data_IF_797581090101
#
_entry.id   IF_797581090101
#
_cell.length_a   1.000
_cell.length_b   1.000
_cell.length_c   1.000
_cell.angle_alpha   90.00
_cell.angle_beta   90.00
_cell.angle_gamma   90.00
#
_symmetry.space_group_name_H-M   'P 1'
#
loop_
_entity.id
_entity.type
_entity.pdbx_description
1 polymer ?
#
# COMPACT_ATOMS: atom_id res chain seq x y z
N UNK A 1 15.52 2.69 13.36
CA UNK A 1 15.09 1.67 13.28
C UNK A 1 13.62 0.98 13.96
N UNK A 2 12.35 1.63 13.93
CA UNK A 2 11.05 1.68 15.19
C UNK A 2 11.03 0.00 15.81
N UNK A 3 11.10 0.07 17.08
CA UNK A 3 11.16 -1.00 17.99
C UNK A 3 9.93 -1.82 17.27
N UNK A 4 9.24 -0.96 16.70
CA UNK A 4 7.52 -1.68 16.76
C UNK A 4 7.28 -2.27 15.45
N UNK A 5 7.92 -2.30 14.10
CA UNK A 5 8.29 -2.78 13.10
C UNK A 5 9.06 -3.64 13.05
N UNK A 6 10.14 -3.74 14.00
CA UNK A 6 11.44 -4.83 13.91
C UNK A 6 10.23 -5.76 14.78
N UNK A 7 9.26 -5.28 15.50
CA UNK A 7 8.51 -6.61 16.21
C UNK A 7 7.58 -7.50 15.06
N UNK A 8 7.34 -6.26 14.42
CA UNK A 8 6.32 -7.04 13.21
C UNK A 8 6.97 -8.39 12.57
N UNK A 9 8.01 -7.62 12.12
CA UNK A 9 8.57 -8.60 10.85
C UNK A 9 9.01 -9.90 11.51
N UNK A 10 9.82 -9.76 12.94
CA UNK A 10 10.07 -10.90 13.98
C UNK A 10 8.90 -12.03 14.48
N UNK A 11 7.45 -11.58 14.40
CA UNK A 11 6.95 -12.19 14.35
C UNK A 11 6.18 -12.80 13.16
N UNK A 12 6.45 -12.37 12.10
CA UNK A 12 6.35 -12.70 10.64
C UNK A 12 7.48 -14.16 10.30
N UNK A 13 8.38 -13.98 10.60
CA UNK A 13 9.61 -15.01 10.20
C UNK A 13 9.28 -16.37 11.17
N UNK A 14 8.58 -16.15 12.24
CA UNK A 14 9.02 -17.32 13.31
C UNK A 14 7.36 -18.13 13.55
N UNK A 15 6.55 -17.30 13.21
CA UNK A 15 4.91 -17.63 13.40
C UNK A 15 5.02 -18.87 11.87
N UNK A 16 5.75 -20.34 11.57
CA UNK A 16 5.31 -21.18 10.23
C UNK A 16 4.19 -21.39 10.25
N UNK A 17 3.03 -20.52 10.21
CA UNK A 17 1.74 -21.01 9.75
C UNK A 17 1.31 -19.90 8.38
N UNK A 18 1.67 -20.74 7.62
CA UNK A 18 1.37 -20.45 6.32
C UNK A 18 0.13 -20.47 6.12
N UNK A 19 -0.45 -18.90 6.50
CA UNK A 19 -1.69 -18.44 6.33
C UNK A 19 -2.23 -18.68 4.94
N UNK A 20 -3.06 -20.02 4.71
CA UNK A 20 -3.55 -20.89 3.90
C UNK A 20 -4.38 -19.63 3.19
N UNK A 21 -4.15 -19.04 2.21
CA UNK A 21 -5.36 -19.00 1.45
C UNK A 21 -6.50 -19.51 0.67
N UNK A 22 -7.07 -20.22 1.62
CA UNK A 22 -7.73 -21.29 1.33
C UNK A 22 -9.46 -20.49 0.46
N UNK A 23 -9.04 -20.78 -0.73
CA UNK A 23 -10.03 -19.71 -1.52
C UNK A 23 -11.88 -20.47 -1.27
N UNK A 24 -11.68 -22.27 -0.69
CA UNK A 24 -12.89 -22.29 -0.15
C UNK A 24 -13.78 -21.68 1.21
N UNK A 25 -13.09 -20.65 1.75
CA UNK A 25 -13.24 -19.77 3.15
C UNK A 25 -13.92 -18.61 2.33
N UNK A 26 -15.63 -18.87 3.03
CA UNK A 26 -16.21 -17.28 2.99
C UNK A 26 -15.45 -16.62 2.94
N UNK A 27 -15.87 -15.28 2.40
CA UNK A 27 -15.21 -13.81 2.61
C UNK A 27 -16.03 -13.32 3.97
N UNK A 28 -14.85 -12.71 4.73
CA UNK A 28 -15.22 -11.72 5.71
C UNK A 28 -15.94 -10.67 4.62
N UNK A 29 -17.38 -10.47 4.91
CA UNK A 29 -17.88 -9.78 4.69
C UNK A 29 -18.04 -8.84 5.73
N UNK A 30 -18.20 -8.72 7.05
CA UNK A 30 -18.65 -8.10 8.05
C UNK A 30 -17.35 -7.36 9.20
N UNK A 31 -17.54 -6.32 9.36
CA UNK A 31 -16.63 -5.49 10.43
C UNK A 31 -16.36 -4.24 10.73
N UNK A 32 -16.08 -3.60 11.19
CA UNK A 32 -15.80 -2.14 11.46
C UNK A 32 -14.50 -1.05 10.60
N UNK A 33 -14.41 -2.09 9.56
CA UNK A 33 -13.62 -1.19 8.65
C UNK A 33 -14.10 0.15 8.17
N UNK A 34 -13.35 1.27 7.55
CA UNK A 34 -14.11 2.08 6.92
C UNK A 34 -14.51 2.46 5.60
N UNK A 35 -15.61 2.77 5.27
CA UNK A 35 -16.59 2.76 4.42
C UNK A 35 -17.15 3.84 3.82
N UNK A 36 -16.32 4.42 2.77
CA UNK A 36 -16.79 5.80 2.25
C UNK A 36 -17.96 6.24 1.70
N UNK A 37 -18.61 6.81 1.84
CA UNK A 37 -20.33 7.20 1.16
C UNK A 37 -20.03 7.53 -0.24
N UNK A 38 -21.11 7.11 -1.48
CA UNK A 38 -20.61 7.46 -2.50
C UNK A 38 -20.74 9.52 -2.77
N UNK A 39 -19.79 9.93 -3.31
CA UNK A 39 -19.48 11.53 -3.46
C UNK A 39 -18.14 11.65 -2.29
N UNK A 40 -18.04 11.12 -1.59
CA UNK A 40 -16.62 11.29 -0.58
C UNK A 40 -15.59 11.82 -1.50
N UNK A 41 -15.02 13.37 -1.06
CA UNK A 41 -14.09 13.76 -1.85
C UNK A 41 -12.96 12.97 -1.76
N UNK A 42 -12.27 13.06 -3.14
CA UNK A 42 -10.48 12.32 -2.60
C UNK A 42 -9.65 13.59 -3.07
N UNK A 43 -8.50 13.14 -3.22
CA UNK A 43 -7.25 13.62 -4.08
C UNK A 43 -6.09 12.03 -4.37
N UNK A 44 -6.16 12.14 -5.73
CA UNK A 44 -4.75 11.08 -6.19
C UNK A 44 -3.65 11.64 -6.42
N UNK A 45 -2.80 11.28 -5.55
CA UNK A 45 -1.48 11.55 -6.48
C UNK A 45 -0.38 10.65 -5.90
N UNK A 46 0.26 10.37 -7.20
CA UNK A 46 1.13 9.38 -6.92
C UNK A 46 2.96 9.56 -7.18
N UNK A 47 2.90 10.45 -7.30
CA UNK A 47 4.01 11.11 -8.12
C UNK A 47 4.60 12.59 -7.45
N UNK A 48 5.60 12.60 -7.49
CA UNK A 48 6.28 13.91 -6.78
C UNK A 48 6.10 14.61 -5.43
N UNK A 49 6.12 15.54 -4.88
CA UNK A 49 5.51 16.24 -3.43
C UNK A 49 4.24 16.19 -3.44
N UNK A 50 3.85 15.86 -2.72
CA UNK A 50 2.02 15.53 -2.05
C UNK A 50 1.43 16.95 -2.21
N UNK A 51 0.83 17.42 -2.79
CA UNK A 51 0.06 18.66 -2.58
C UNK A 51 -1.31 18.25 -1.87
N UNK A 52 -0.78 18.98 -0.49
CA UNK A 52 -2.37 18.44 0.84
C UNK A 52 -2.44 19.99 0.90
N UNK A 53 -2.39 21.16 0.07
CA UNK A 53 -3.65 22.15 0.20
C UNK A 53 -5.35 21.64 -0.23
N UNK A 54 -5.32 20.67 -0.49
CA UNK A 54 -6.40 20.02 -1.38
C UNK A 54 -7.88 19.80 -0.05
N UNK A 55 -8.97 20.41 0.23
CA UNK A 55 -9.78 20.06 1.03
C UNK A 55 -10.65 19.04 0.54
N UNK A 56 -9.92 18.00 1.23
CA UNK A 56 -10.67 16.29 0.74
C UNK A 56 -10.68 15.64 1.79
N UNK A 57 -11.79 14.72 1.68
CA UNK A 57 -11.69 13.83 2.82
C UNK A 57 -11.07 12.59 2.83
N UNK A 58 -10.18 12.12 1.55
CA UNK A 58 -9.27 11.03 1.67
C UNK A 58 -8.43 11.65 0.59
N UNK A 59 -7.07 11.02 1.15
CA UNK A 59 -5.72 11.15 -0.05
C UNK A 59 -5.45 9.61 -0.39
N UNK A 60 -5.30 9.54 -1.37
CA UNK A 60 -4.52 8.13 -1.97
C UNK A 60 -3.12 8.45 -2.96
N UNK A 61 -2.56 8.23 -1.89
CA UNK A 61 -0.72 8.18 -2.08
C UNK A 61 0.07 7.53 -2.26
N UNK A 62 1.23 7.12 -2.84
CA UNK A 62 2.40 6.13 -3.31
C UNK A 62 2.54 5.63 -2.03
N UNK A 63 2.48 4.46 -1.36
CA UNK A 63 2.95 3.52 -0.12
C UNK A 63 4.35 3.76 0.51
N UNK A 64 5.20 3.97 -0.85
CA UNK A 64 6.67 3.99 -0.79
C UNK A 64 7.35 5.23 -0.45
N UNK A 65 7.08 5.60 -1.71
CA UNK A 65 7.31 7.10 -2.17
C UNK A 65 6.78 8.77 -0.77
N UNK A 66 5.95 8.09 -0.11
CA UNK A 66 5.20 8.83 0.92
C UNK A 66 5.86 8.91 2.11
N UNK A 67 6.56 9.45 2.94
CA UNK A 67 6.50 9.48 4.10
C UNK A 67 6.03 9.10 5.46
N UNK A 68 6.23 7.92 6.01
CA UNK A 68 5.17 8.13 7.69
C UNK A 68 4.85 9.20 8.14
N UNK A 69 5.79 10.27 8.48
CA UNK A 69 5.23 11.49 8.99
C UNK A 69 4.47 12.06 8.38
N UNK A 70 4.40 12.05 6.95
CA UNK A 70 3.01 12.77 6.56
C UNK A 70 1.74 12.09 6.17
N UNK A 71 2.02 10.71 5.90
CA UNK A 71 0.38 9.97 6.43
C UNK A 71 -0.20 10.43 7.78
N UNK A 72 1.24 10.33 8.64
CA UNK A 72 0.65 10.67 10.41
C UNK A 72 -0.01 12.29 10.06
N UNK A 73 0.41 13.03 9.81
CA UNK A 73 0.08 14.88 9.42
C UNK A 73 -1.25 14.89 9.31
N UNK A 74 -1.34 13.86 7.62
CA UNK A 74 -3.15 13.89 7.07
C UNK A 74 -3.69 13.45 7.99
N UNK A 75 -3.59 12.24 8.77
CA UNK A 75 -4.35 11.22 9.59
C UNK A 75 -5.06 12.51 10.74
N UNK A 76 -3.67 13.01 11.38
CA UNK A 76 -3.62 14.09 12.56
C UNK A 76 -4.82 15.22 11.92
N UNK A 77 -5.03 15.53 10.86
CA UNK A 77 -5.72 16.71 10.56
C UNK A 77 -7.23 16.29 10.01
N UNK A 78 -7.30 15.12 10.39
CA UNK A 78 -8.90 14.36 9.86
C UNK A 78 -9.24 14.03 8.53
N UNK A 79 -8.33 13.57 7.96
CA UNK A 79 -7.99 13.19 6.60
C UNK A 79 -7.99 11.43 6.80
N UNK A 80 -8.56 10.79 5.89
CA UNK A 80 -8.04 9.27 5.39
C UNK A 80 -6.81 8.99 4.58
N UNK A 81 -6.53 8.22 4.41
CA UNK A 81 -5.10 7.98 3.77
C UNK A 81 -5.51 6.40 3.15
N UNK A 82 -5.32 6.54 1.81
CA UNK A 82 -5.13 4.86 0.92
C UNK A 82 -3.55 5.47 0.78
N UNK A 83 -2.91 4.12 0.83
CA UNK A 83 -1.70 3.87 -0.17
C UNK A 83 -1.47 3.04 -0.99
N UNK A 84 -1.32 3.18 -1.99
CA UNK A 84 -1.23 2.69 -2.95
C UNK A 84 -0.18 2.28 -3.21
N UNK A 85 0.00 0.59 -3.47
CA UNK A 85 1.13 0.27 -4.26
C UNK A 85 0.61 -0.96 -5.09
N UNK A 86 1.62 -1.02 -6.09
CA UNK A 86 1.07 -2.64 -7.35
C UNK A 86 0.99 -3.38 -6.85
N UNK A 87 -0.04 -4.47 -6.94
CA UNK A 87 0.05 -5.71 -6.07
C UNK A 87 0.38 -6.61 -7.61
N UNK A 88 -0.12 -6.40 -8.66
CA UNK A 88 -0.03 -7.17 -9.86
C UNK A 88 1.01 -7.03 -10.71
N UNK A 89 2.11 -6.17 -10.64
CA UNK A 89 3.06 -5.81 -11.26
C UNK A 89 4.42 -5.24 -10.97
N UNK A 90 5.66 -6.02 -11.44
CA UNK A 90 6.73 -5.85 -10.37
C UNK A 90 7.42 -4.18 -11.21
N UNK A 91 7.70 -3.51 -9.82
CA UNK A 91 8.46 -2.51 -10.39
C UNK A 91 10.02 -2.10 -10.18
N UNK A 92 11.03 -2.12 -11.17
CA UNK A 92 11.98 -1.97 -10.57
C UNK A 92 12.63 -1.30 -9.88
N UNK A 93 12.08 0.15 -10.02
CA UNK A 93 12.94 1.15 -9.08
C UNK A 93 12.37 1.14 -7.42
N UNK A 94 11.52 0.14 -7.01
CA UNK A 94 11.31 0.09 -5.74
C UNK A 94 12.52 -1.19 -5.14
N UNK A 95 12.49 -0.18 -3.86
CA UNK A 95 13.37 -1.04 -2.65
C UNK A 95 13.02 -2.68 -2.63
N UNK A 96 12.55 -3.09 -2.39
CA UNK A 96 12.02 -4.67 -2.25
C UNK A 96 12.34 -5.13 -3.99
N UNK A 97 11.99 -4.71 -4.86
CA UNK A 97 12.35 -5.49 -5.96
C UNK A 97 13.61 -6.78 -5.77
N UNK A 98 14.33 -7.14 -5.24
CA UNK A 98 15.55 -7.71 -5.37
C UNK A 98 14.92 -8.57 -4.42
N UNK A 99 13.41 -8.58 -4.34
CA UNK A 99 12.73 -9.87 -3.19
C UNK A 99 12.14 -10.74 -4.59
N UNK A 100 11.92 -10.66 -5.51
CA UNK A 100 11.40 -11.04 -6.75
C UNK A 100 12.35 -11.92 -7.48
N UNK A 101 11.83 -13.19 -7.33
CA UNK A 101 12.59 -14.01 -8.36
C UNK A 101 12.88 -13.65 -10.10
N UNK A 102 13.70 -13.81 -10.88
CA UNK A 102 13.54 -13.48 -11.93
C UNK A 102 11.77 -14.44 -12.67
N UNK A 103 11.71 -15.53 -12.16
CA UNK A 103 11.05 -16.50 -12.71
C UNK A 103 9.48 -16.01 -12.53
N UNK A 104 9.34 -15.26 -11.59
CA UNK A 104 8.50 -14.68 -11.52
C UNK A 104 7.62 -13.61 -12.04
N UNK A 105 8.42 -12.93 -13.07
CA UNK A 105 8.24 -12.12 -13.77
C UNK A 105 7.70 -11.93 -15.27
N UNK A 106 6.60 -11.19 -15.34
CA UNK A 106 5.88 -11.81 -16.75
C UNK A 106 5.91 -10.60 -17.72
N UNK A 107 5.68 -10.55 -18.64
CA UNK A 107 6.22 -9.29 -20.01
C UNK A 107 6.21 -7.92 -19.34
N UNK A 108 6.79 -7.24 -20.09
CA UNK A 108 6.97 -6.10 -19.63
C UNK A 108 5.12 -5.64 -19.74
N UNK A 109 5.26 -4.49 -19.30
CA UNK A 109 3.66 -3.47 -19.00
C UNK A 109 3.84 -2.25 -20.11
N UNK A 110 2.91 -1.83 -21.14
CA UNK A 110 2.74 -0.50 -21.92
C UNK A 110 2.92 0.35 -20.63
N UNK A 111 3.53 1.35 -21.25
CA UNK A 111 3.26 2.49 -20.46
C UNK A 111 4.12 2.89 -19.57
N UNK A 112 4.98 2.29 -19.07
CA UNK A 112 6.22 2.25 -17.64
C UNK A 112 7.51 1.44 -17.44
N UNK A 113 8.41 2.24 -18.11
CA UNK A 113 9.53 1.48 -18.33
C UNK A 113 9.87 0.72 -17.00
N UNK A 114 10.32 -0.79 -17.00
CA UNK A 114 10.70 -1.42 -15.85
C UNK A 114 9.70 -1.90 -14.67
N UNK A 115 8.42 -1.64 -15.31
CA UNK A 115 7.21 -2.79 -15.28
C UNK A 115 7.07 -4.11 -15.61
N UNK A 116 6.72 -4.70 -14.90
CA UNK A 116 6.33 -6.13 -15.34
C UNK A 116 5.08 -6.82 -14.99
#
# INVERSE_FOLDING_TARGET
MDSALLSIITSFILNNESKIFDPNINPITNGSWYKPIPGTSWQWQLQGTINTAYNVDIYDIDLFDSSQELRKELKESGKKVICYFSAGSYENWRDDKSKFSKSLLGNPLDGWAGER
#
